data_IF_954759705406
#
_entry.id   IF_954759705406
#
_cell.length_a   1.000
_cell.length_b   1.000
_cell.length_c   1.000
_cell.angle_alpha   90.00
_cell.angle_beta   90.00
_cell.angle_gamma   90.00
#
_symmetry.space_group_name_H-M   'P 1'
#
loop_
_entity.id
_entity.type
_entity.pdbx_description
1 polymer ?
#
# COMPACT_ATOMS: atom_id res chain seq x y z
N UNK A 1 -12.54 8.91 -4.28
CA UNK A 1 -11.92 9.29 -5.40
C UNK A 1 -10.33 8.49 -6.20
N UNK A 2 -10.04 7.87 -7.26
CA UNK A 2 -8.82 7.08 -6.93
C UNK A 2 -8.18 8.04 -8.37
N UNK A 3 -7.06 8.05 -7.73
CA UNK A 3 -5.71 9.29 -8.40
C UNK A 3 -5.06 7.84 -9.12
N UNK A 4 -5.95 7.89 -10.75
CA UNK A 4 -5.35 7.11 -11.93
C UNK A 4 -4.01 7.25 -11.71
N UNK A 5 -3.10 6.21 -11.55
CA UNK A 5 -1.31 6.56 -12.42
C UNK A 5 -0.96 7.65 -12.34
N UNK A 6 -0.13 7.76 -10.92
CA UNK A 6 1.26 9.10 -11.09
C UNK A 6 1.98 9.15 -12.50
N UNK A 7 1.83 10.06 -13.10
CA UNK A 7 2.24 10.27 -14.50
C UNK A 7 4.17 10.05 -14.26
N UNK A 8 4.35 10.28 -13.41
CA UNK A 8 5.78 9.97 -13.08
C UNK A 8 6.09 8.49 -13.01
N UNK A 9 5.63 7.56 -11.83
CA UNK A 9 5.49 6.31 -12.18
C UNK A 9 5.53 5.37 -13.05
N UNK A 10 3.97 5.83 -13.79
CA UNK A 10 4.42 4.74 -15.23
C UNK A 10 5.41 5.46 -16.28
N UNK A 11 5.47 6.42 -16.71
CA UNK A 11 7.03 6.73 -17.36
C UNK A 11 8.05 6.38 -17.10
N UNK A 12 8.47 6.39 -15.28
CA UNK A 12 9.55 5.71 -15.13
C UNK A 12 9.93 4.07 -15.13
N UNK A 13 8.55 3.78 -14.94
CA UNK A 13 8.49 1.83 -14.61
C UNK A 13 8.27 0.79 -15.76
N UNK A 14 6.64 1.73 -16.45
CA UNK A 14 6.44 1.34 -17.00
C UNK A 14 5.33 0.75 -16.40
N UNK A 15 4.72 0.45 -15.37
CA UNK A 15 3.90 -0.04 -14.15
C UNK A 15 2.87 0.72 -14.01
N UNK A 16 1.80 0.09 -14.18
CA UNK A 16 0.52 0.58 -13.86
C UNK A 16 0.00 0.79 -12.42
N UNK A 17 0.31 1.56 -11.84
CA UNK A 17 -0.57 2.04 -10.03
C UNK A 17 -1.72 2.72 -10.13
N UNK A 18 -2.62 2.29 -9.04
CA UNK A 18 -3.73 2.85 -8.38
C UNK A 18 -3.24 3.18 -7.39
N UNK A 19 -3.86 5.01 -7.34
CA UNK A 19 -3.14 5.42 -6.17
C UNK A 19 -4.87 5.58 -4.91
N UNK A 20 -4.80 5.19 -3.62
CA UNK A 20 -5.79 5.17 -3.32
C UNK A 20 -5.79 6.16 -2.02
N UNK A 21 -6.49 7.80 -2.32
CA UNK A 21 -5.73 8.43 -1.07
C UNK A 21 -6.40 8.41 -0.04
N UNK A 22 -8.08 7.38 0.09
CA UNK A 22 -8.81 7.51 1.10
C UNK A 22 -9.29 6.30 0.67
N UNK A 23 -9.29 4.98 1.74
CA UNK A 23 -9.57 4.22 1.46
C UNK A 23 -10.17 3.04 2.49
N UNK A 24 -10.70 1.81 2.91
CA UNK A 24 -10.70 0.76 3.82
C UNK A 24 -10.38 -0.20 2.90
N UNK A 25 -10.44 -1.27 4.38
CA UNK A 25 -10.35 -3.00 3.77
C UNK A 25 -11.05 -2.80 2.67
N UNK A 26 -12.68 -2.36 2.44
CA UNK A 26 -13.76 -2.97 1.48
C UNK A 26 -12.93 -2.61 0.68
N UNK A 27 -12.89 -1.04 0.25
CA UNK A 27 -12.16 -0.15 -0.91
C UNK A 27 -10.92 -0.83 -1.63
N UNK A 28 -10.42 -1.60 -1.29
CA UNK A 28 -8.92 -2.42 -1.40
C UNK A 28 -9.82 -4.03 -2.16
N UNK A 29 -10.69 -4.60 -1.39
CA UNK A 29 -11.46 -5.67 -1.81
C UNK A 29 -12.20 -5.48 -3.12
N UNK A 30 -12.99 -4.35 -3.58
CA UNK A 30 -13.39 -4.27 -4.44
C UNK A 30 -12.89 -3.80 -5.38
N UNK A 31 -11.07 -2.68 -5.25
CA UNK A 31 -9.96 -3.03 -6.59
C UNK A 31 -9.67 -4.16 -6.79
N UNK A 32 -9.78 -4.81 -5.77
CA UNK A 32 -9.13 -6.75 -6.07
C UNK A 32 -10.10 -7.20 -7.10
N UNK A 33 -11.29 -7.28 -7.10
CA UNK A 33 -12.28 -8.06 -7.66
C UNK A 33 -11.71 -7.53 -9.54
N UNK A 34 -11.73 -6.01 -9.75
CA UNK A 34 -12.01 -5.02 -10.60
C UNK A 34 -10.87 -5.15 -11.46
N UNK A 35 -9.33 -4.65 -10.70
CA UNK A 35 -8.27 -4.85 -11.58
C UNK A 35 -6.99 -5.40 -11.24
N UNK A 36 -7.46 -6.54 -10.47
CA UNK A 36 -6.72 -7.38 -10.15
C UNK A 36 -5.25 -7.20 -9.70
N UNK A 37 -4.83 -6.16 -8.91
CA UNK A 37 -3.47 -5.86 -8.40
C UNK A 37 -2.75 -6.78 -8.31
N UNK A 38 -1.36 -6.88 -8.32
CA UNK A 38 -0.55 -8.27 -7.81
C UNK A 38 0.63 -7.76 -6.18
N UNK A 39 0.07 -6.04 -6.23
CA UNK A 39 0.94 -5.31 -4.88
C UNK A 39 0.13 -4.61 -4.13
N UNK A 40 0.29 -4.61 -2.90
CA UNK A 40 -0.53 -3.08 -1.92
C UNK A 40 0.75 -3.19 -1.51
N UNK A 41 1.04 -1.59 -1.49
CA UNK A 41 2.01 -0.58 -1.29
C UNK A 41 1.21 0.34 -0.31
N UNK A 42 1.77 0.42 1.01
CA UNK A 42 0.68 1.16 2.33
C UNK A 42 1.66 1.73 3.21
N UNK A 43 1.81 3.34 3.20
CA UNK A 43 2.86 4.00 3.85
C UNK A 43 2.26 4.54 5.01
N UNK A 44 3.06 4.69 5.83
CA UNK A 44 2.67 4.99 7.37
C UNK A 44 1.50 6.30 7.11
N UNK A 45 1.65 7.30 6.48
CA UNK A 45 0.71 7.63 6.31
C UNK A 45 -0.39 7.32 5.97
N UNK A 46 -1.18 6.43 5.80
CA UNK A 46 -1.87 5.72 5.62
C UNK A 46 -3.33 6.07 6.15
N UNK A 47 -4.55 6.11 5.22
CA UNK A 47 -6.06 6.11 5.84
C UNK A 47 -5.78 5.33 7.40
N UNK A 48 -6.45 5.71 8.46
CA UNK A 48 -6.77 5.40 9.92
C UNK A 48 -7.84 3.99 9.59
N UNK A 49 -8.30 3.92 9.18
CA UNK A 49 -9.31 2.22 8.55
C UNK A 49 -8.53 1.34 8.14
N UNK A 50 -6.99 1.64 7.91
CA UNK A 50 -6.07 0.87 6.94
C UNK A 50 -4.86 0.72 8.56
N UNK A 51 -4.68 1.28 9.79
CA UNK A 51 -4.01 0.86 11.11
C UNK A 51 -3.82 -0.46 11.02
N UNK A 52 -5.02 -1.15 11.01
CA UNK A 52 -4.85 -2.73 11.61
C UNK A 52 -3.93 -3.35 10.71
N UNK A 53 -4.13 -3.20 9.62
CA UNK A 53 -3.22 -3.59 8.25
C UNK A 53 -1.49 -3.41 8.08
N UNK A 54 -1.71 -2.21 9.20
CA UNK A 54 -0.31 -1.95 9.05
C UNK A 54 0.51 -1.91 9.70
N UNK A 55 -0.15 -2.03 11.05
CA UNK A 55 0.40 -2.44 12.66
C UNK A 55 0.35 -3.61 12.75
N UNK A 56 -0.45 -4.85 12.04
CA UNK A 56 -0.47 -6.08 12.14
C UNK A 56 -0.14 -6.93 10.81
N UNK A 57 0.96 -6.68 9.96
CA UNK A 57 0.56 -6.70 8.29
C UNK A 57 0.87 -8.12 8.08
N UNK A 58 1.50 -9.08 9.02
CA UNK A 58 0.92 -10.70 8.87
C UNK A 58 -0.04 -11.57 9.56
N UNK A 59 -1.64 -10.55 9.44
CA UNK A 59 -2.76 -11.10 10.54
C UNK A 59 -3.61 -11.08 9.33
N UNK A 60 -3.33 -10.39 7.96
CA UNK A 60 -4.63 -10.63 6.76
C UNK A 60 -4.20 -11.58 5.49
N UNK A 61 -4.48 -12.84 5.75
CA UNK A 61 -4.19 -14.04 4.63
C UNK A 61 -4.59 -13.51 3.26
N UNK A 62 -5.03 -12.48 2.87
CA UNK A 62 -5.45 -11.67 1.89
C UNK A 62 -4.11 -11.18 0.97
N UNK A 63 -3.36 -10.23 1.95
CA UNK A 63 -2.29 -9.69 1.85
C UNK A 63 -0.88 -10.59 2.63
N UNK A 64 -0.13 -10.85 1.73
CA UNK A 64 1.07 -11.50 2.31
C UNK A 64 2.22 -10.26 2.46
N UNK A 65 2.74 -10.43 3.69
CA UNK A 65 3.25 -8.97 3.67
C UNK A 65 4.83 -9.48 3.65
N UNK A 66 5.48 -8.39 2.06
CA UNK A 66 6.52 -8.84 2.42
C UNK A 66 7.80 -8.73 2.99
N UNK A 67 7.93 -7.03 3.31
CA UNK A 67 9.00 -6.06 3.47
C UNK A 67 8.32 -4.67 3.79
N UNK A 68 9.03 -3.88 4.77
CA UNK A 68 9.26 -2.82 4.95
C UNK A 68 10.22 -2.02 4.37
N UNK A 69 9.99 -0.41 3.56
CA UNK A 69 11.17 -0.08 3.68
C UNK A 69 11.02 1.15 4.35
N UNK A 70 12.26 1.20 5.16
CA UNK A 70 12.37 2.73 6.14
C UNK A 70 11.91 4.01 4.71
N UNK A 71 11.13 4.83 5.59
CA UNK A 71 11.13 6.46 5.13
C UNK A 71 12.39 7.24 5.40
N UNK A 72 13.19 7.62 4.20
CA UNK A 72 14.22 8.17 4.34
C UNK A 72 14.12 9.55 5.43
N UNK A 73 13.52 10.15 5.58
CA UNK A 73 12.82 11.50 6.31
C UNK A 73 12.93 10.18 8.18
N UNK A 74 12.35 9.29 8.21
CA UNK A 74 12.80 8.70 9.52
C UNK A 74 14.10 7.86 9.76
N UNK A 75 14.49 7.84 8.91
CA UNK A 75 16.21 7.56 9.95
C UNK A 75 16.67 8.41 10.71
N UNK A 76 16.04 9.83 10.46
CA UNK A 76 16.59 10.90 11.32
C UNK A 76 15.52 11.05 12.52
N UNK A 77 14.84 10.47 12.31
CA UNK A 77 13.84 10.33 13.89
C UNK A 77 13.88 9.04 14.41
N UNK A 78 14.24 8.68 15.32
CA UNK A 78 13.74 7.24 16.14
C UNK A 78 12.06 6.55 16.15
N UNK A 79 11.94 6.78 15.16
CA UNK A 79 10.00 6.37 14.90
C UNK A 79 10.08 5.44 13.44
N UNK A 80 9.58 4.17 13.91
CA UNK A 80 9.81 3.15 12.51
C UNK A 80 8.74 3.82 11.76
N UNK A 81 8.92 4.84 11.16
CA UNK A 81 8.21 5.07 9.87
C UNK A 81 8.56 4.10 8.54
N UNK A 82 7.82 3.61 7.69
CA UNK A 82 8.03 2.82 6.51
C UNK A 82 7.13 2.68 5.25
N UNK A 83 7.26 2.23 4.46
CA UNK A 83 6.36 1.87 3.37
C UNK A 83 6.15 0.22 3.47
N UNK A 84 5.35 -0.18 4.01
CA UNK A 84 4.91 -1.92 3.68
C UNK A 84 4.49 -2.13 2.51
N UNK A 85 5.12 -3.56 1.84
CA UNK A 85 4.58 -3.74 0.84
C UNK A 85 4.33 -5.33 1.14
N UNK A 86 3.06 -5.69 0.32
CA UNK A 86 2.08 -6.97 0.46
C UNK A 86 1.95 -7.53 -0.95
N UNK A 87 2.10 -8.44 -1.68
CA UNK A 87 1.61 -9.37 -2.51
C UNK A 87 -0.23 -9.62 -2.06
N UNK A 88 -0.67 -9.54 -3.16
CA UNK A 88 -2.24 -9.95 -3.12
C UNK A 88 -2.53 -11.31 -3.61
N UNK A 89 -3.00 -12.27 -2.50
CA UNK A 89 -2.83 -13.59 -2.62
C UNK A 89 -4.26 -13.61 -3.34
N UNK A 90 -5.05 -13.90 -4.96
CA UNK A 90 -5.78 -13.96 -5.09
C UNK A 90 -6.81 -15.26 -4.33
#
# INVERSE_FOLDING_TARGET
>A
MLVNNPPSYFATTGRSAIVIPNGDLGVLSDLNDIYHPQFLILEFNHPKALDDLYQNPYSFGKYEYIRTYPDQDALDTQEHKGTHIFRIIP
#
